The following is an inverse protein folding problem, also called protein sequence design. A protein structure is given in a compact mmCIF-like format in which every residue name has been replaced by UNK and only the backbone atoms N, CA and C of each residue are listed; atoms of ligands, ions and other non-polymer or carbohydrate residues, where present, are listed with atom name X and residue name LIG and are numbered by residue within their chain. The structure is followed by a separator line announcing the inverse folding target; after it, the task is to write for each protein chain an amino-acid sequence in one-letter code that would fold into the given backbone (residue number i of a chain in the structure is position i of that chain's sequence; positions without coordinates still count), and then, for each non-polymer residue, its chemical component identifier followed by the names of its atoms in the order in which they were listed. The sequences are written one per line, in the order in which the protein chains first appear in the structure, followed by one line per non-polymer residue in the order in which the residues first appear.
data_IF_168078055875
#
_entry.id   IF_168078055875
#
_cell.length_a   1.000
_cell.length_b   1.000
_cell.length_c   1.000
_cell.angle_alpha   90.00
_cell.angle_beta   90.00
_cell.angle_gamma   90.00
#
_symmetry.space_group_name_H-M   'P 1'
#
loop_
_entity.id
_entity.type
_entity.pdbx_description
1 polymer ?
#
# COMPACT_ATOMS: atom_id res chain seq x y z
N UNK A 1 22.95 11.71 2.31
CA UNK A 1 21.30 12.68 3.18
C UNK A 1 20.43 12.28 1.59
N UNK A 2 19.19 13.08 1.88
CA UNK A 2 18.43 13.01 0.82
C UNK A 2 16.63 13.30 1.59
N UNK A 3 15.87 13.18 0.83
CA UNK A 3 14.67 13.53 1.35
C UNK A 3 13.88 12.25 1.87
N UNK A 4 13.22 12.32 3.48
CA UNK A 4 12.72 11.09 3.77
C UNK A 4 11.48 10.85 4.81
N UNK A 5 10.49 11.20 3.87
CA UNK A 5 8.83 11.45 4.55
C UNK A 5 8.44 9.69 4.91
N UNK A 6 9.29 9.15 5.46
CA UNK A 6 9.07 7.45 6.17
C UNK A 6 7.57 7.89 7.05
N UNK A 7 6.68 7.05 6.94
CA UNK A 7 5.50 6.81 7.60
C UNK A 7 5.85 7.08 9.11
N UNK A 8 6.58 6.02 9.81
CA UNK A 8 6.86 5.94 11.11
C UNK A 8 7.47 7.23 11.66
N UNK A 9 8.57 7.85 11.10
CA UNK A 9 8.57 9.49 11.92
C UNK A 9 7.65 10.19 11.26
N UNK A 10 6.59 10.49 10.39
CA UNK A 10 5.67 11.13 10.47
C UNK A 10 4.75 11.21 11.21
N UNK A 11 4.48 9.71 11.81
CA UNK A 11 3.28 9.18 12.76
C UNK A 11 3.87 9.70 13.97
N UNK A 12 5.27 10.36 14.19
CA UNK A 12 5.88 9.95 15.44
C UNK A 12 5.86 12.03 15.94
N UNK A 13 6.33 12.48 14.69
CA UNK A 13 6.14 14.23 14.31
C UNK A 13 4.53 14.54 14.37
N UNK A 14 3.92 13.94 14.04
CA UNK A 14 2.56 14.43 13.91
C UNK A 14 1.78 13.27 14.36
N UNK A 15 1.42 13.21 15.62
CA UNK A 15 0.92 11.85 16.30
C UNK A 15 -0.51 12.35 16.35
N UNK A 16 -1.36 11.27 15.75
CA UNK A 16 -3.11 10.96 15.43
C UNK A 16 -3.33 11.51 14.16
N UNK A 17 -2.58 12.37 13.08
CA UNK A 17 -2.95 12.93 11.89
C UNK A 17 -2.79 12.12 11.03
N UNK A 18 -1.84 10.73 10.93
CA UNK A 18 -2.23 9.83 9.95
C UNK A 18 -2.66 8.23 10.36
N UNK A 19 -4.09 8.22 9.81
CA UNK A 19 -4.47 6.71 9.96
C UNK A 19 -3.95 5.69 10.23
N UNK A 20 -4.07 4.73 11.11
CA UNK A 20 -3.31 3.27 11.32
C UNK A 20 -2.87 2.55 9.80
N UNK A 21 -3.86 2.37 9.09
CA UNK A 21 -3.67 1.91 7.50
C UNK A 21 -4.14 2.74 6.85
N UNK A 22 -3.27 3.62 6.00
CA UNK A 22 -3.19 4.64 4.61
C UNK A 22 -3.23 3.64 3.06
N UNK A 23 -4.44 4.09 2.59
CA UNK A 23 -4.84 3.40 1.51
C UNK A 23 -3.73 3.95 0.24
N UNK A 24 -3.13 4.81 0.16
CA UNK A 24 -2.20 5.44 -0.78
C UNK A 24 -1.43 6.41 -0.16
N UNK A 25 -0.99 6.87 -1.15
CA UNK A 25 0.29 8.26 -0.59
C UNK A 25 0.83 9.41 -2.06
N UNK A 26 0.42 10.06 -2.00
CA UNK A 26 0.91 11.38 -2.89
C UNK A 26 2.04 11.79 -2.76
N UNK A 27 2.98 11.97 -3.52
CA UNK A 27 4.12 13.20 -2.97
C UNK A 27 4.19 14.49 -3.94
N UNK A 28 4.51 15.32 -3.77
CA UNK A 28 4.72 16.67 -4.42
C UNK A 28 6.07 16.74 -4.31
N UNK A 29 6.78 17.63 -5.24
CA UNK A 29 7.79 18.71 -4.94
C UNK A 29 7.00 19.87 -4.07
N UNK A 30 7.85 20.77 -3.09
CA UNK A 30 7.60 22.16 -2.78
C UNK A 30 6.94 23.07 -3.70
N UNK A 31 7.66 22.84 -5.06
CA UNK A 31 6.85 24.07 -6.07
C UNK A 31 5.53 22.90 -6.61
N UNK A 32 5.58 22.32 -6.39
CA UNK A 32 4.08 21.38 -6.76
C UNK A 32 4.02 20.51 -7.95
N UNK A 33 5.43 20.62 -8.48
CA UNK A 33 5.73 19.11 -9.32
C UNK A 33 5.22 17.38 -8.65
N UNK A 34 4.36 17.10 -9.75
CA UNK A 34 5.00 15.51 -9.59
C UNK A 34 5.67 15.43 -9.53
N UNK A 35 5.99 13.70 -8.85
CA UNK A 35 7.32 12.79 -8.73
C UNK A 35 7.81 12.39 -10.36
N UNK A 36 6.83 12.51 -10.98
CA UNK A 36 7.42 12.38 -12.45
C UNK A 36 7.81 13.38 -13.15
N UNK A 37 7.24 14.68 -13.32
CA UNK A 37 7.51 15.77 -13.66
C UNK A 37 8.85 16.31 -13.09
N UNK A 38 9.32 16.00 -11.31
CA UNK A 38 10.56 16.03 -11.22
C UNK A 38 11.67 15.35 -11.16
N UNK A 39 11.44 14.33 -11.77
CA UNK A 39 12.40 13.33 -12.79
C UNK A 39 13.55 12.81 -11.53
N UNK A 40 13.39 12.95 -10.48
CA UNK A 40 14.35 12.02 -9.44
C UNK A 40 13.91 10.66 -9.74
N UNK A 41 14.92 10.07 -9.16
CA UNK A 41 15.19 8.51 -8.51
C UNK A 41 14.06 8.46 -7.28
N UNK A 42 13.57 7.94 -7.25
CA UNK A 42 12.47 7.35 -5.96
C UNK A 42 12.90 6.02 -5.03
N UNK A 43 13.05 6.09 -4.21
CA UNK A 43 13.66 4.70 -3.22
C UNK A 43 12.48 3.61 -3.10
N UNK A 44 11.52 4.75 -2.40
CA UNK A 44 10.22 3.96 -2.30
C UNK A 44 9.14 5.59 -2.85
N UNK A 45 7.85 4.89 -2.75
CA UNK A 45 6.67 5.77 -2.74
C UNK A 45 5.17 4.87 -2.66
N UNK A 46 5.13 4.35 -1.18
CA UNK A 46 3.88 3.28 -0.82
C UNK A 46 3.94 4.08 0.20
N UNK A 47 2.21 4.08 0.81
CA UNK A 47 1.56 4.41 2.02
C UNK A 47 1.98 3.68 3.07
N UNK A 48 2.85 2.09 3.10
CA UNK A 48 3.31 1.16 4.15
C UNK A 48 4.40 2.08 4.47
N UNK A 49 5.19 2.21 3.45
CA UNK A 49 7.03 2.84 4.00
C UNK A 49 7.28 4.02 3.79
N UNK A 50 6.27 5.26 3.18
CA UNK A 50 6.12 6.17 3.19
C UNK A 50 7.03 6.99 1.78
N UNK A 51 7.49 7.79 1.97
CA UNK A 51 8.37 8.32 0.25
C UNK A 51 9.84 8.30 0.92
N UNK A 52 10.86 8.04 -0.11
CA UNK A 52 12.23 8.12 -0.01
C UNK A 52 12.87 8.64 -0.88
N UNK A 53 13.52 9.99 -1.25
CA UNK A 53 14.54 9.79 -2.08
C UNK A 53 15.73 10.57 -1.78
N UNK A 54 16.72 9.41 -2.09
CA UNK A 54 17.93 9.08 -1.68
C UNK A 54 18.89 10.00 -2.45
N UNK A 55 19.87 11.16 -1.79
CA UNK A 55 20.99 11.71 -2.57
C UNK A 55 21.93 10.86 -3.62
N UNK A 56 22.40 9.67 -3.29
CA UNK A 56 23.51 9.14 -3.69
C UNK A 56 22.98 8.43 -5.21
N UNK A 57 21.78 8.04 -5.45
CA UNK A 57 20.58 7.31 -6.10
C UNK A 57 20.91 8.92 -7.36
N UNK A 58 20.50 10.16 -7.01
CA UNK A 58 20.31 11.19 -7.94
C UNK A 58 21.83 11.71 -8.84
N UNK A 59 21.64 11.28 -10.18
CA UNK A 59 22.91 11.96 -10.92
C UNK A 59 23.08 13.47 -10.21
N UNK A 60 22.35 14.10 -9.87
CA UNK A 60 22.69 15.37 -9.33
C UNK A 60 23.38 15.94 -8.18
N UNK A 61 23.20 14.13 -7.45
CA UNK A 61 23.94 14.34 -6.39
C UNK A 61 23.03 14.68 -5.29
N UNK A 62 21.54 14.93 -5.46
CA UNK A 62 20.64 16.05 -4.79
C UNK A 62 19.04 16.01 -5.07
N UNK A 63 18.53 15.01 -4.46
CA UNK A 63 16.88 15.17 -4.11
C UNK A 63 15.90 16.77 -4.23
N UNK A 64 15.21 16.76 -5.15
CA UNK A 64 14.85 17.84 -4.72
C UNK A 64 13.25 17.77 -3.43
N UNK A 65 13.21 19.04 -2.50
CA UNK A 65 12.01 18.64 -1.26
C UNK A 65 11.05 18.33 -1.53
N UNK A 66 10.32 17.50 -0.83
CA UNK A 66 9.28 16.97 -1.04
C UNK A 66 8.26 17.21 0.07
N UNK A 67 6.83 16.85 -0.24
CA UNK A 67 6.05 16.62 0.90
C UNK A 67 4.84 15.88 0.00
N UNK A 68 4.36 15.23 1.49
CA UNK A 68 3.36 14.07 1.25
C UNK A 68 2.01 13.86 1.99
N UNK A 69 0.94 13.69 1.29
CA UNK A 69 -0.33 12.98 1.78
C UNK A 69 -0.89 11.78 1.56
N UNK A 70 -1.01 11.51 2.68
CA UNK A 70 -1.65 10.01 2.89
C UNK A 70 -2.91 9.89 2.81
N UNK A 71 -3.92 9.43 2.17
CA UNK A 71 -4.55 9.07 1.89
C UNK A 71 -5.46 8.40 2.96
N UNK A 72 -6.39 8.35 3.59
CA UNK A 72 -7.14 7.40 4.43
C UNK A 72 -8.13 7.21 4.35
N UNK A 73 -8.62 6.18 3.82
CA UNK A 73 -10.31 5.75 3.76
C UNK A 73 -10.58 5.17 4.98
N UNK A 74 -11.67 5.11 5.72
CA UNK A 74 -12.38 4.56 7.13
C UNK A 74 -11.75 2.86 6.62
N UNK A 75 -11.62 2.31 8.04
CA UNK A 75 -11.54 0.69 7.79
C UNK A 75 -13.03 0.39 7.34
N UNK A 76 -12.65 -0.25 6.49
CA UNK A 76 -14.13 -0.60 6.35
C UNK A 76 -14.81 -1.85 7.50
N UNK A 77 -15.51 -1.30 8.06
CA UNK A 77 -16.46 -2.65 8.65
C UNK A 77 -17.14 -3.33 7.90
N UNK A 78 -16.45 -4.61 8.22
CA UNK A 78 -17.02 -5.53 7.50
C UNK A 78 -18.81 -6.01 8.26
N UNK A 79 -19.55 -5.94 6.94
CA UNK A 79 -21.04 -6.51 7.11
C UNK A 79 -20.71 -7.42 6.74
N UNK A 80 -21.31 -9.15 7.89
CA UNK A 80 -21.31 -9.63 7.46
C UNK A 80 -22.70 -9.85 6.50
N UNK A 81 -22.94 -11.56 5.94
CA UNK A 81 -23.83 -11.29 5.04
C UNK A 81 -24.97 -11.16 6.19
N UNK A 82 -26.46 -10.61 5.52
CA UNK A 82 -27.71 -10.11 6.29
C UNK A 82 -28.26 -11.07 7.28
N UNK A 83 -28.41 -11.09 8.62
CA UNK A 83 -29.54 -11.72 9.28
C UNK A 83 -30.36 -12.16 8.90
N UNK A 84 -30.14 -13.53 8.85
CA UNK A 84 -30.88 -14.71 9.67
C UNK A 84 -30.54 -15.05 10.58
N UNK A 85 -31.52 -14.40 11.80
CA UNK A 85 -31.36 -14.11 13.54
C UNK A 85 -31.50 -15.40 14.03
N UNK A 86 -30.55 -16.66 13.61
CA UNK A 86 -30.95 -17.56 14.46
C UNK A 86 -29.67 -18.59 14.22
N UNK A 87 -28.33 -18.13 14.47
CA UNK A 87 -27.10 -18.39 14.39
C UNK A 87 -25.94 -17.71 16.05
N UNK A 88 -25.50 -18.30 16.75
CA UNK A 88 -25.15 -18.02 17.50
C UNK A 88 -23.41 -17.74 17.50
N UNK A 89 -22.52 -18.53 16.46
CA UNK A 89 -21.32 -19.12 16.69
C UNK A 89 -20.54 -18.35 15.55
N UNK A 90 -19.75 -17.23 15.57
CA UNK A 90 -18.73 -16.75 15.25
C UNK A 90 -18.38 -15.62 14.41
N UNK A 91 -18.18 -14.56 14.79
CA UNK A 91 -17.50 -13.26 13.91
C UNK A 91 -17.12 -13.99 12.72
N UNK A 92 -18.04 -13.87 11.45
CA UNK A 92 -18.37 -14.32 10.10
C UNK A 92 -16.58 -13.05 9.55
N UNK A 93 -15.82 -13.79 9.25
CA UNK A 93 -14.78 -13.07 8.33
C UNK A 93 -15.14 -12.78 6.98
N UNK A 94 -14.59 -11.81 6.03
CA UNK A 94 -14.83 -11.65 4.82
C UNK A 94 -13.48 -13.24 4.05
N UNK A 95 -13.92 -14.34 3.79
CA UNK A 95 -13.59 -14.94 3.24
C UNK A 95 -13.08 -14.43 1.87
N UNK A 96 -11.96 -13.58 1.57
CA UNK A 96 -11.11 -14.02 0.52
C UNK A 96 -10.86 -15.38 0.30
N UNK A 97 -12.01 -15.98 -0.67
CA UNK A 97 -11.48 -17.75 -1.27
C UNK A 97 -10.20 -17.48 -1.21
N UNK A 98 -8.80 -18.13 -0.29
CA UNK A 98 -7.72 -18.61 -0.81
C UNK A 98 -8.26 -20.17 -2.06
N UNK A 99 -8.33 -19.85 -3.10
CA UNK A 99 -7.93 -20.94 -4.13
C UNK A 99 -6.84 -20.89 -3.54
N UNK A 100 -6.21 -22.04 -2.86
CA UNK A 100 -5.35 -23.09 -2.57
C UNK A 100 -3.61 -22.71 -3.87
N UNK A 101 -3.80 -22.07 -3.94
CA UNK A 101 -2.16 -21.90 -5.30
C UNK A 101 -1.47 -22.54 -4.36
N UNK A 102 -0.59 -23.26 -4.33
CA UNK A 102 0.73 -23.71 -3.63
C UNK A 102 2.45 -22.31 -4.11
N UNK A 103 1.32 -21.20 -4.37
CA UNK A 103 2.34 -19.82 -4.66
C UNK A 103 2.42 -19.27 -3.49
N UNK A 104 3.33 -19.07 -2.70
CA UNK A 104 3.46 -17.85 -2.03
C UNK A 104 4.12 -16.84 -2.35
N UNK A 105 2.44 -15.72 -2.22
CA UNK A 105 2.46 -14.07 -2.56
C UNK A 105 3.29 -13.26 -1.72
N UNK A 106 3.84 -12.64 -2.55
CA UNK A 106 4.35 -11.48 -1.25
C UNK A 106 3.23 -10.02 -0.82
N UNK A 107 2.61 -10.00 -1.59
CA UNK A 107 1.12 -9.64 -1.23
C UNK A 107 -0.14 -9.65 -2.09
N UNK A 108 -1.08 -10.01 -1.59
CA UNK A 108 -2.24 -10.03 -2.22
C UNK A 108 -3.23 -9.46 -1.76
N UNK A 109 -3.31 -8.16 -1.83
CA UNK A 109 -4.86 -7.35 -1.33
C UNK A 109 -5.02 -5.96 -1.83
N UNK A 110 -5.99 -5.37 -1.87
CA UNK A 110 -5.96 -3.76 -2.81
C UNK A 110 -4.83 -2.88 -2.48
N UNK A 111 -4.43 -2.90 -1.48
CA UNK A 111 -3.56 -1.94 -0.97
C UNK A 111 -2.05 -2.31 -1.42
N UNK A 112 -1.80 -2.99 -1.54
CA UNK A 112 -0.55 -3.82 -2.36
C UNK A 112 -0.72 -4.00 -3.66
N UNK A 113 -1.32 -4.22 -4.00
CA UNK A 113 -1.61 -5.49 -5.12
C UNK A 113 -1.57 -6.57 -5.05
N UNK A 114 -1.22 -7.31 -6.21
CA UNK A 114 -0.67 -8.72 -6.21
C UNK A 114 0.42 -8.53 -6.50
N UNK A 115 1.55 -9.55 -5.90
CA UNK A 115 2.90 -9.31 -6.21
C UNK A 115 3.23 -11.06 -6.00
N UNK A 116 3.81 -11.40 -6.88
CA UNK A 116 4.58 -12.80 -6.94
C UNK A 116 5.64 -12.11 -7.06
N UNK A 117 6.66 -13.57 -6.68
CA UNK A 117 8.12 -13.41 -7.08
C UNK A 117 8.65 -14.33 -7.22
N UNK A 118 9.41 -14.59 -8.03
CA UNK A 118 10.20 -16.12 -8.97
C UNK A 118 10.77 -16.42 -7.54
N UNK A 119 11.40 -15.84 -6.93
CA UNK A 119 12.45 -15.88 -5.92
C UNK A 119 11.75 -16.28 -4.84
N UNK A 120 10.19 -16.22 -4.23
CA UNK A 120 9.52 -17.13 -3.32
C UNK A 120 9.04 -18.48 -3.81
N UNK A 121 8.85 -18.55 -5.02
CA UNK A 121 8.06 -19.86 -5.38
C UNK A 121 8.81 -21.32 -5.30
N UNK A 122 8.63 -21.83 -4.79
CA UNK A 122 9.35 -23.45 -5.01
C UNK A 122 9.52 -24.16 -6.36
N UNK A 123 8.69 -23.58 -7.33
CA UNK A 123 8.61 -23.78 -8.95
C UNK A 123 9.94 -22.78 -9.31
N UNK A 124 10.00 -21.90 -8.47
CA UNK A 124 11.21 -20.69 -9.43
C UNK A 124 10.36 -19.85 -9.97
N UNK A 125 9.05 -19.90 -11.00
CA UNK A 125 8.69 -19.26 -10.96
C UNK A 125 7.08 -18.69 -10.72
N UNK A 126 6.51 -17.21 -10.73
CA UNK A 126 4.55 -17.10 -11.39
C UNK A 126 4.39 -17.96 -11.87
N UNK A 127 2.88 -17.84 -11.81
CA UNK A 127 1.99 -18.69 -12.83
C UNK A 127 1.22 -16.86 -12.88
N UNK A 128 1.11 -17.49 -14.01
CA UNK A 128 0.14 -16.22 -14.91
C UNK A 128 -1.44 -16.40 -14.25
N UNK A 129 -1.41 -14.99 -13.71
CA UNK A 129 -2.84 -14.81 -12.32
C UNK A 129 -3.62 -13.82 -13.15
N UNK A 130 -5.33 -14.04 -13.56
CA UNK A 130 -6.13 -13.27 -13.60
C UNK A 130 -6.42 -12.75 -12.14
N UNK A 131 -5.86 -11.68 -11.93
CA UNK A 131 -6.28 -11.02 -10.39
C UNK A 131 -7.52 -9.82 -10.52
N UNK A 132 -7.92 -9.82 -9.80
CA UNK A 132 -9.28 -9.21 -9.64
C UNK A 132 -9.92 -8.63 -8.23
N UNK A 133 -9.46 -7.67 -7.64
CA UNK A 133 -9.64 -7.07 -6.35
C UNK A 133 -11.55 -6.61 -6.95
N UNK A 134 -12.45 -6.94 -5.70
CA UNK A 134 -13.54 -6.54 -5.39
C UNK A 134 -13.61 -5.21 -5.22
N UNK A 135 -14.54 -4.47 -6.04
CA UNK A 135 -14.76 -3.29 -5.31
C UNK A 135 -15.55 -3.31 -4.27
N UNK A 136 -15.31 -2.87 -2.38
CA UNK A 136 -16.17 -3.12 -1.58
C UNK A 136 -17.60 -2.06 -1.85
N UNK A 137 -18.41 -2.61 -1.88
CA UNK A 137 -20.40 -2.28 -2.22
C UNK A 137 -20.34 -1.02 -1.78
N UNK A 138 -20.60 -0.08 -3.37
CA UNK A 138 -21.10 1.61 -2.81
C UNK A 138 -22.25 1.12 -2.74
N UNK A 139 -22.89 2.24 -1.62
CA UNK A 139 -24.18 2.61 -1.77
C UNK A 139 -24.86 3.95 -2.46
#
# INVERSE_FOLDING_TARGET
TGDWETLDRLRKDHPGKICPKPSSLEAQTLSGLSVAAAGDLIYTNYPISGFVCKNEDQPKKMCNDYRVSFVCHPPTECVGPSHHRDDPSGPGACDTTEASTEQNFYAYNPTQGFICRNKDQKSGNCRDYKVGFGCPCKY
#
